data_IF_397666609499
#
_entry.id   IF_397666609499
#
_cell.length_a   1.000
_cell.length_b   1.000
_cell.length_c   1.000
_cell.angle_alpha   90.00
_cell.angle_beta   90.00
_cell.angle_gamma   90.00
#
_symmetry.space_group_name_H-M   'P 1'
#
loop_
_entity.id
_entity.type
_entity.pdbx_description
1 polymer ?
#
# COMPACT_ATOMS: atom_id res chain seq x y z
N UNK A 1 -22.98 -19.95 23.34
CA UNK A 1 -22.17 -18.97 22.99
C UNK A 1 -22.62 -18.66 21.24
N UNK A 2 -23.57 -17.58 20.88
CA UNK A 2 -24.12 -17.66 19.67
C UNK A 2 -23.14 -15.99 19.02
N UNK A 3 -22.35 -15.93 17.81
CA UNK A 3 -22.15 -14.67 17.69
C UNK A 3 -22.53 -13.31 17.73
N UNK A 4 -22.24 -12.68 18.22
CA UNK A 4 -22.54 -11.18 18.28
C UNK A 4 -22.69 -10.22 16.70
N UNK A 5 -24.34 -10.53 16.40
CA UNK A 5 -24.65 -10.05 15.27
C UNK A 5 -24.25 -8.53 15.38
N UNK A 6 -23.73 -7.91 14.66
CA UNK A 6 -23.23 -6.62 15.08
C UNK A 6 -24.48 -5.77 14.24
N UNK A 7 -24.66 -5.33 15.80
CA UNK A 7 -25.82 -4.02 15.35
C UNK A 7 -25.92 -2.67 14.56
N UNK A 8 -24.75 -2.62 13.70
CA UNK A 8 -24.63 -1.81 12.38
C UNK A 8 -24.77 -2.40 11.42
N UNK A 9 -25.27 -3.33 10.78
CA UNK A 9 -25.94 -3.06 9.41
C UNK A 9 -27.73 -2.59 9.29
N UNK A 10 -28.20 -2.36 10.52
CA UNK A 10 -29.50 -1.73 10.73
C UNK A 10 -29.87 -0.44 10.07
N UNK A 11 -28.63 0.09 9.29
CA UNK A 11 -28.62 1.63 8.84
C UNK A 11 -29.12 1.48 7.78
N UNK A 12 -29.39 0.90 7.15
CA UNK A 12 -29.84 0.92 5.39
C UNK A 12 -30.97 -0.09 5.37
N UNK A 13 -32.27 0.86 5.01
CA UNK A 13 -33.88 0.09 4.74
C UNK A 13 -33.54 -1.23 3.96
N UNK A 14 -32.56 -2.27 3.96
CA UNK A 14 -32.27 -3.68 3.23
C UNK A 14 -33.39 -4.37 3.76
N UNK A 15 -33.93 -5.40 2.93
CA UNK A 15 -34.54 -6.52 3.41
C UNK A 15 -33.44 -7.67 3.36
N UNK A 16 -33.17 -8.64 4.70
CA UNK A 16 -32.27 -9.33 4.54
C UNK A 16 -32.26 -10.40 3.54
N UNK A 17 -32.66 -10.30 2.53
CA UNK A 17 -32.46 -10.99 1.07
C UNK A 17 -31.98 -10.17 0.49
N UNK A 18 -32.11 -8.75 0.03
CA UNK A 18 -31.09 -7.82 -0.48
C UNK A 18 -29.80 -7.62 0.33
N UNK A 19 -29.57 -8.02 1.57
CA UNK A 19 -28.58 -7.93 2.54
C UNK A 19 -27.48 -8.82 1.81
N UNK A 20 -28.49 -9.97 2.02
CA UNK A 20 -27.37 -11.19 1.35
C UNK A 20 -26.75 -11.13 -0.23
N UNK A 21 -27.98 -10.80 -0.65
CA UNK A 21 -27.33 -10.42 -2.24
C UNK A 21 -26.12 -9.60 -2.35
N UNK A 22 -25.99 -8.65 -1.28
CA UNK A 22 -24.58 -7.65 -1.49
C UNK A 22 -23.34 -8.22 -0.88
N UNK A 23 -23.86 -9.26 -0.03
CA UNK A 23 -22.53 -10.23 0.62
C UNK A 23 -22.26 -11.46 -0.60
N UNK A 24 -22.90 -11.52 -1.40
CA UNK A 24 -22.54 -12.55 -2.11
C UNK A 24 -22.14 -11.87 -3.57
N UNK A 25 -22.37 -10.71 -3.71
CA UNK A 25 -21.78 -9.91 -5.21
C UNK A 25 -20.85 -9.55 -4.60
N UNK A 26 -20.24 -8.66 -3.58
CA UNK A 26 -19.04 -8.48 -3.11
C UNK A 26 -17.74 -9.56 -2.85
N UNK A 27 -18.02 -10.76 -3.07
CA UNK A 27 -17.58 -11.87 -3.38
C UNK A 27 -16.66 -11.84 -4.71
N UNK A 28 -17.09 -11.70 -5.65
CA UNK A 28 -16.99 -12.04 -6.95
C UNK A 28 -17.70 -11.42 -8.29
N UNK A 29 -18.51 -10.18 -7.75
CA UNK A 29 -18.71 -9.09 -8.59
C UNK A 29 -19.84 -9.72 -9.50
N UNK A 30 -20.39 -10.72 -9.68
CA UNK A 30 -20.79 -11.40 -10.13
C UNK A 30 -22.79 -11.17 -10.11
N UNK A 31 -23.31 -10.34 -10.23
CA UNK A 31 -24.73 -10.26 -10.24
C UNK A 31 -26.04 -11.56 -10.19
N UNK A 32 -25.23 -12.11 -11.54
CA UNK A 32 -26.56 -13.37 -11.55
C UNK A 32 -26.08 -14.53 -10.77
N UNK A 33 -24.96 -14.79 -10.50
CA UNK A 33 -24.44 -16.01 -9.50
C UNK A 33 -24.48 -15.59 -7.73
N UNK A 34 -24.49 -14.30 -7.91
CA UNK A 34 -25.06 -13.83 -6.39
C UNK A 34 -26.27 -13.82 -6.14
N UNK A 35 -27.40 -13.74 -7.08
CA UNK A 35 -28.89 -13.62 -7.25
C UNK A 35 -28.85 -15.45 -6.87
N UNK A 36 -28.37 -16.40 -7.33
CA UNK A 36 -28.77 -17.30 -7.38
C UNK A 36 -27.75 -17.79 -5.98
N UNK A 37 -27.11 -17.87 -5.42
CA UNK A 37 -26.61 -17.82 -4.44
C UNK A 37 -27.24 -17.42 -2.91
N UNK A 38 -28.22 -16.69 -3.38
CA UNK A 38 -29.08 -15.54 -2.38
C UNK A 38 -30.68 -16.14 -2.36
N UNK A 39 -30.67 -17.29 -3.67
CA UNK A 39 -31.83 -18.04 -3.87
C UNK A 39 -32.59 -17.35 -4.65
N UNK A 40 -32.81 -16.74 -5.33
CA UNK A 40 -33.20 -16.63 -6.60
C UNK A 40 -33.23 -17.76 -7.75
N UNK A 41 -34.39 -17.81 -8.05
CA UNK A 41 -34.11 -19.01 -9.13
C UNK A 41 -33.69 -18.53 -10.63
N UNK A 42 -32.86 -19.44 -10.98
CA UNK A 42 -31.83 -19.35 -12.13
C UNK A 42 -32.03 -19.41 -13.40
N UNK A 43 -33.74 -19.24 -13.54
CA UNK A 43 -34.19 -18.59 -14.34
C UNK A 43 -34.34 -17.55 -14.66
N UNK A 44 -34.55 -17.32 -13.38
CA UNK A 44 -34.56 -15.46 -13.21
C UNK A 44 -33.35 -14.49 -12.50
N UNK A 45 -32.54 -15.65 -12.20
CA UNK A 45 -31.54 -14.84 -11.61
C UNK A 45 -30.73 -13.49 -12.24
N UNK A 46 -30.45 -13.24 -13.88
CA UNK A 46 -29.96 -12.60 -14.14
C UNK A 46 -30.60 -11.28 -14.32
N UNK A 47 -32.09 -11.57 -14.34
CA UNK A 47 -33.28 -10.05 -14.38
C UNK A 47 -32.95 -9.63 -12.72
N UNK A 48 -33.22 -10.69 -11.97
CA UNK A 48 -33.36 -10.01 -10.44
C UNK A 48 -31.94 -9.60 -9.99
N UNK A 49 -30.97 -10.07 -10.61
CA UNK A 49 -29.12 -9.35 -10.64
C UNK A 49 -29.55 -8.49 -10.72
N UNK A 50 -29.38 -7.73 -12.14
CA UNK A 50 -29.71 -6.34 -12.85
C UNK A 50 -30.77 -5.60 -12.27
N UNK A 51 -31.99 -5.89 -12.03
CA UNK A 51 -32.44 -5.14 -10.84
C UNK A 51 -32.26 -4.93 -9.64
N UNK A 52 -31.66 -5.44 -8.81
CA UNK A 52 -31.28 -4.97 -7.43
C UNK A 52 -29.66 -4.23 -8.04
N UNK A 53 -28.74 -4.46 -8.47
CA UNK A 53 -27.69 -3.12 -8.69
C UNK A 53 -28.49 -2.11 -9.35
N UNK A 54 -29.58 -2.04 -9.56
CA UNK A 54 -30.02 -0.62 -9.45
C UNK A 54 -30.32 0.14 -8.93
N UNK A 55 -31.17 -0.69 -8.14
CA UNK A 55 -32.07 -0.39 -6.34
C UNK A 55 -30.71 0.23 -5.75
N UNK A 56 -31.45 1.60 -5.79
CA UNK A 56 -30.03 3.07 -5.09
C UNK A 56 -29.48 2.65 -3.64
N UNK A 57 -30.87 2.17 -2.47
CA UNK A 57 -30.40 1.31 -1.36
C UNK A 57 -29.56 0.06 -1.75
N UNK A 58 -29.29 -0.42 -2.77
CA UNK A 58 -28.23 -1.97 -2.62
C UNK A 58 -27.64 -1.77 -3.14
N UNK A 59 -27.43 -0.40 -4.42
CA UNK A 59 -25.82 -0.11 -4.91
C UNK A 59 -25.37 0.94 -3.91
N UNK A 60 -25.78 1.93 -3.07
CA UNK A 60 -25.29 2.37 -1.35
C UNK A 60 -24.65 1.67 -0.72
N UNK A 61 -25.05 0.56 -0.62
CA UNK A 61 -24.74 -0.59 0.37
C UNK A 61 -23.81 -1.57 -0.39
N UNK A 62 -23.19 -1.66 -1.39
CA UNK A 62 -22.03 -2.54 -2.61
C UNK A 62 -20.88 -1.31 -2.41
N UNK A 63 -21.44 -0.33 -2.74
CA UNK A 63 -20.47 0.98 -2.83
C UNK A 63 -19.47 0.81 -1.03
N UNK A 64 -20.50 0.80 0.03
CA UNK A 64 -19.87 1.19 1.18
C UNK A 64 -18.98 -0.42 1.29
N UNK A 65 -19.44 -1.17 0.99
CA UNK A 65 -19.11 -2.63 1.15
C UNK A 65 -17.49 -3.02 0.41
N UNK A 66 -17.38 -2.23 -1.13
CA UNK A 66 -16.24 -1.70 -1.80
C UNK A 66 -15.58 -0.73 -1.11
N UNK A 67 -15.85 0.43 -0.62
CA UNK A 67 -14.89 0.69 0.28
C UNK A 67 -14.00 0.08 1.33
N UNK A 68 -15.11 -0.48 2.05
CA UNK A 68 -14.53 -1.15 3.15
C UNK A 68 -13.50 -2.41 2.88
N UNK A 69 -14.11 -3.10 1.40
CA UNK A 69 -13.16 -4.26 0.93
C UNK A 69 -11.67 -3.23 0.82
N UNK A 70 -11.72 -2.45 -0.38
CA UNK A 70 -10.90 -1.41 -0.40
C UNK A 70 -9.58 -1.10 0.54
N UNK A 71 -10.26 -0.44 1.82
CA UNK A 71 -9.57 0.14 2.79
C UNK A 71 -8.97 -0.86 3.86
N UNK A 72 -9.54 -2.34 3.50
CA UNK A 72 -8.89 -3.68 4.06
C UNK A 72 -7.73 -4.25 3.19
N UNK A 73 -8.07 -4.30 1.49
CA UNK A 73 -6.95 -4.31 0.74
C UNK A 73 -5.20 -4.09 0.91
N UNK A 74 -5.85 -2.28 1.14
CA UNK A 74 -4.73 -1.77 0.86
C UNK A 74 -4.42 -1.92 2.46
N UNK A 75 -2.81 -2.08 2.06
CA UNK A 75 -1.82 -2.19 3.63
C UNK A 75 -1.67 -0.81 3.90
N UNK A 76 -2.03 -0.20 4.96
CA UNK A 76 -1.88 1.63 5.13
C UNK A 76 -0.81 1.52 6.05
N UNK A 77 -0.54 2.08 6.34
CA UNK A 77 0.41 2.51 7.79
C UNK A 77 -0.55 2.76 8.80
N UNK A 78 -1.72 3.21 8.79
CA UNK A 78 -2.55 3.07 9.84
C UNK A 78 -3.05 1.16 10.13
N UNK A 79 -3.06 0.73 9.20
CA UNK A 79 -3.42 -0.71 9.24
C UNK A 79 -2.60 -1.35 9.69
N UNK A 80 -1.12 -1.41 9.32
CA UNK A 80 -0.04 -2.08 9.83
C UNK A 80 0.51 -1.44 11.44
N UNK A 81 0.25 -0.27 11.49
CA UNK A 81 0.31 0.33 13.00
C UNK A 81 -0.98 -0.56 13.92
N UNK A 82 -2.07 -0.89 13.24
CA UNK A 82 -3.48 -1.83 14.20
C UNK A 82 -2.76 -3.12 14.06
N UNK A 83 -2.25 -3.95 13.27
CA UNK A 83 -2.00 -5.06 13.14
C UNK A 83 -0.80 -4.77 14.31
N UNK A 84 0.30 -4.60 14.33
CA UNK A 84 1.73 -4.33 15.60
C UNK A 84 1.17 -4.07 16.80
N UNK A 85 -0.20 -3.08 17.00
CA UNK A 85 -0.62 -3.15 18.30
C UNK A 85 -1.34 -4.86 18.97
N UNK A 86 -1.89 -4.76 17.62
CA UNK A 86 -2.80 -6.43 18.33
C UNK A 86 -1.43 -7.39 18.67
N UNK A 87 -0.77 -7.42 17.85
CA UNK A 87 0.68 -8.29 18.22
C UNK A 87 1.28 -8.20 19.27
N UNK A 88 1.88 -6.79 19.47
CA UNK A 88 1.93 -6.47 20.93
C UNK A 88 1.12 -6.36 21.97
N UNK A 89 -0.13 -6.26 21.55
CA UNK A 89 -0.98 -6.81 23.19
C UNK A 89 -0.70 -8.39 23.55
N UNK A 90 -0.84 -9.08 22.44
CA UNK A 90 -0.94 -10.91 22.11
C UNK A 90 0.22 -10.88 23.02
N UNK A 91 1.68 -10.49 22.62
CA UNK A 91 3.29 -10.98 23.22
C UNK A 91 2.83 -10.54 24.55
N UNK A 92 2.40 -9.24 24.91
CA UNK A 92 1.98 -9.08 26.53
C UNK A 92 1.41 -10.14 27.08
N UNK A 93 0.55 -10.25 26.74
CA UNK A 93 -0.58 -11.53 27.46
C UNK A 93 -0.18 -12.50 27.50
N UNK A 94 1.10 -12.87 26.99
CA UNK A 94 1.61 -14.07 26.54
C UNK A 94 3.05 -14.20 27.86
N UNK A 95 3.37 -13.08 27.78
CA UNK A 95 4.40 -12.52 28.18
C UNK A 95 5.80 -13.13 27.26
N UNK A 96 5.88 -12.98 26.33
CA UNK A 96 6.61 -12.32 25.51
C UNK A 96 7.30 -11.37 25.34
N UNK A 97 8.12 -10.60 26.09
CA UNK A 97 9.03 -9.58 26.12
C UNK A 97 9.27 -8.79 24.88
N UNK A 98 10.75 -9.58 24.42
CA UNK A 98 11.29 -9.53 22.85
C UNK A 98 10.03 -9.20 21.67
N UNK A 99 8.77 -10.25 21.31
CA UNK A 99 8.22 -10.33 20.65
C UNK A 99 7.35 -8.65 20.80
N UNK A 100 7.10 -8.17 21.85
CA UNK A 100 6.18 -7.00 22.17
C UNK A 100 7.01 -6.29 22.32
N UNK A 101 8.83 -6.21 22.30
CA UNK A 101 9.57 -4.84 22.04
C UNK A 101 9.56 -4.56 19.73
N UNK A 102 9.76 -6.05 19.21
CA UNK A 102 10.10 -5.69 18.23
C UNK A 102 9.18 -5.16 17.61
N UNK A 103 7.25 -5.71 18.19
CA UNK A 103 6.13 -5.32 17.43
C UNK A 103 6.33 -3.47 17.78
N UNK A 104 6.93 -2.84 18.63
CA UNK A 104 7.12 -1.31 19.15
C UNK A 104 8.16 -1.03 17.86
N UNK A 105 9.09 -1.32 18.02
CA UNK A 105 10.20 -1.05 16.67
C UNK A 105 9.34 -0.71 15.35
N UNK A 106 8.45 -1.86 15.48
CA UNK A 106 8.34 -1.85 13.46
C UNK A 106 7.10 -0.56 13.73
N UNK A 107 6.29 -0.25 14.72
CA UNK A 107 5.56 0.96 14.92
C UNK A 107 6.27 2.36 15.15
N UNK A 108 7.63 2.69 15.48
CA UNK A 108 8.24 3.44 15.29
C UNK A 108 8.82 3.55 13.81
N UNK A 109 9.05 2.50 13.33
CA UNK A 109 9.48 2.81 11.95
C UNK A 109 9.12 2.90 10.64
N UNK A 110 7.76 3.10 11.07
CA UNK A 110 6.61 2.91 10.21
C UNK A 110 6.19 4.77 10.57
N UNK A 111 6.30 4.90 11.81
CA UNK A 111 5.57 5.97 12.42
C UNK A 111 6.94 7.31 12.31
N UNK A 112 8.11 7.13 10.91
CA UNK A 112 9.19 7.64 10.42
C UNK A 112 10.19 8.07 11.84
N UNK A 113 9.46 7.83 13.28
CA UNK A 113 10.62 7.92 14.92
C UNK A 113 11.99 7.60 14.74
N UNK A 114 11.92 6.31 13.69
CA UNK A 114 13.15 5.60 13.47
C UNK A 114 13.45 5.72 12.21
N UNK A 115 14.44 6.86 11.96
CA UNK A 115 15.00 7.03 10.84
C UNK A 115 16.63 6.11 10.56
N UNK A 116 16.89 5.09 9.73
CA UNK A 116 17.86 4.60 9.75
C UNK A 116 18.25 5.25 8.40
N UNK A 117 19.62 6.66 9.26
CA UNK A 117 19.87 6.86 7.99
C UNK A 117 21.47 6.51 7.65
N UNK A 118 21.20 5.63 6.52
CA UNK A 118 22.11 5.03 5.67
C UNK A 118 23.41 5.97 5.17
N UNK A 119 24.33 6.41 5.36
CA UNK A 119 25.33 7.55 5.19
C UNK A 119 25.91 6.25 4.23
N UNK A 120 26.22 6.73 2.86
CA UNK A 120 26.86 6.05 2.12
C UNK A 120 28.48 6.99 2.09
N UNK A 121 29.21 6.41 3.27
CA UNK A 121 30.43 7.25 3.14
C UNK A 121 31.65 5.35 1.98
N UNK A 122 32.12 6.48 1.58
CA UNK A 122 33.18 5.62 0.29
C UNK A 122 34.21 6.74 -0.22
N UNK A 123 35.11 6.33 -0.33
CA UNK A 123 36.17 7.56 -0.85
C UNK A 123 35.60 7.19 -2.58
N UNK A 124 35.64 8.34 -3.05
CA UNK A 124 34.81 8.90 -3.90
C UNK A 124 36.46 8.08 -4.75
N UNK A 125 36.39 7.15 -5.97
CA UNK A 125 37.50 6.63 -6.96
C UNK A 125 37.81 7.52 -7.90
N UNK A 126 38.94 8.27 -7.69
CA UNK A 126 39.30 8.96 -8.80
C UNK A 126 39.76 8.07 -10.09
N UNK A 127 38.73 8.43 -11.20
CA UNK A 127 38.96 7.52 -12.30
C UNK A 127 39.37 8.12 -13.19
N UNK A 128 40.19 7.70 -14.59
CA UNK A 128 40.84 8.87 -15.58
C UNK A 128 40.14 8.05 -16.71
N UNK A 129 39.40 9.25 -16.87
CA UNK A 129 38.74 9.26 -18.33
C UNK A 129 39.41 9.57 -19.24
N UNK A 130 40.73 9.89 -19.50
CA UNK A 130 41.25 9.88 -20.50
C UNK A 130 41.12 9.17 -22.27
N UNK A 131 40.80 7.63 -21.37
CA UNK A 131 40.47 7.13 -22.18
C UNK A 131 39.09 6.23 -22.91
N UNK A 132 38.00 7.14 -22.25
CA UNK A 132 36.93 6.79 -22.72
C UNK A 132 36.76 7.36 -23.87
N UNK A 133 35.60 6.85 -24.81
CA UNK A 133 35.89 7.49 -25.57
C UNK A 133 34.31 8.40 -25.96
N UNK A 134 34.19 9.47 -26.77
CA UNK A 134 33.30 10.34 -26.82
C UNK A 134 31.80 9.97 -26.71
N UNK A 135 31.49 8.30 -26.59
CA UNK A 135 30.25 8.35 -26.75
C UNK A 135 29.82 7.91 -25.47
N UNK A 136 31.19 7.29 -24.34
CA UNK A 136 31.14 6.58 -23.32
C UNK A 136 31.19 8.16 -22.40
N UNK A 137 31.47 9.33 -22.70
CA UNK A 137 31.82 10.42 -22.11
C UNK A 137 30.38 11.25 -21.71
N UNK A 138 29.73 11.20 -23.02
CA UNK A 138 28.26 11.72 -23.38
C UNK A 138 27.36 10.65 -22.32
N UNK A 139 27.70 9.44 -22.51
CA UNK A 139 26.78 8.54 -21.59
C UNK A 139 27.10 8.99 -19.83
N UNK A 140 28.00 9.57 -19.65
CA UNK A 140 28.60 9.80 -18.19
C UNK A 140 27.76 11.00 -17.55
N UNK A 141 27.83 12.28 -18.60
CA UNK A 141 27.40 13.07 -18.61
C UNK A 141 25.58 13.37 -18.83
N UNK A 142 25.07 12.42 -19.58
CA UNK A 142 23.62 12.35 -19.21
C UNK A 142 23.00 11.80 -17.47
N UNK A 143 23.73 10.72 -17.35
CA UNK A 143 23.75 10.10 -15.92
C UNK A 143 24.04 11.67 -14.46
N UNK A 144 25.07 11.86 -14.73
CA UNK A 144 25.09 12.77 -13.99
C UNK A 144 25.07 14.36 -13.90
N UNK A 145 24.59 14.68 -14.92
CA UNK A 145 24.40 16.22 -15.49
C UNK A 145 25.85 16.45 -15.76
N UNK A 146 26.13 17.84 -16.46
CA UNK A 146 26.45 18.78 -17.38
C UNK A 146 28.17 18.11 -16.08
N UNK A 147 29.29 17.48 -16.27
CA UNK A 147 30.16 17.31 -15.89
C UNK A 147 31.19 18.54 -15.52
N UNK A 148 31.02 19.23 -16.58
CA UNK A 148 31.73 20.86 -16.91
C UNK A 148 30.78 21.84 -15.35
N UNK A 149 31.11 21.43 -13.89
CA UNK A 149 31.67 22.35 -13.16
C UNK A 149 32.33 23.69 -13.76
N UNK A 150 32.48 24.64 -13.97
CA UNK A 150 33.14 25.97 -14.38
C UNK A 150 33.84 26.36 -13.29
N UNK A 151 34.89 25.29 -12.84
CA UNK A 151 35.73 25.04 -11.89
C UNK A 151 37.55 24.53 -11.97
N UNK A 152 37.48 25.08 -13.09
CA UNK A 152 39.15 25.26 -13.12
C UNK A 152 39.96 25.65 -12.31
N UNK A 153 40.66 24.48 -11.20
CA UNK A 153 41.69 24.66 -10.21
C UNK A 153 42.87 25.92 -11.64
N UNK A 154 42.96 26.90 -10.33
CA UNK A 154 43.66 28.48 -11.09
C UNK A 154 45.24 28.36 -10.17
N UNK A 155 45.53 27.07 -9.61
CA UNK A 155 46.91 26.60 -9.22
C UNK A 155 47.54 26.24 -10.04
N UNK A 156 48.08 27.11 -11.46
CA UNK A 156 49.27 26.33 -12.01
C UNK A 156 50.04 27.64 -12.68
N UNK A 157 50.26 28.53 -11.46
CA UNK A 157 51.66 29.82 -11.94
C UNK A 157 53.21 28.58 -12.09
N UNK A 158 53.13 29.08 -13.62
CA UNK A 158 54.23 28.30 -14.25
C UNK A 158 55.55 29.38 -13.85
N UNK A 159 56.38 28.44 -12.87
CA UNK A 159 58.05 29.27 -12.71
C UNK A 159 58.46 28.22 -13.91
N UNK A 160 58.82 29.44 -15.04
CA UNK A 160 60.00 28.85 -15.26
C UNK A 160 60.89 29.98 -15.65
N UNK A 161 61.63 29.66 -15.44
CA UNK A 161 63.41 30.07 -16.14
C UNK A 161 64.23 31.71 -15.46
N UNK A 162 64.70 31.85 -15.12
CA UNK A 162 65.69 32.63 -14.62
C UNK A 162 66.43 33.12 -13.79
#
# INVERSE_FOLDING_TARGET
MAAKKTTADKAIGLTPKQQRFVLEYLKDHNGTQAAIRTGYSESTARQQGSRLLTDPRVLAAVRAGQKKVAKKAEVTVDSLMAELEQARKLALKEKQASAAVTATMGKGKLAGLLVEKHKHSGAVGTYDLKNLSDDDLDRLEQILGPLADAGGDSGGAGEEGG
#
